data_IF_507232070900
#
_entry.id   IF_507232070900
#
_cell.length_a   1.000
_cell.length_b   1.000
_cell.length_c   1.000
_cell.angle_alpha   90.00
_cell.angle_beta   90.00
_cell.angle_gamma   90.00
#
_symmetry.space_group_name_H-M   'P 1'
#
loop_
_entity.id
_entity.type
_entity.pdbx_description
1 polymer ?
#
# COMPACT_ATOMS: atom_id res chain seq x y z
N UNK A 1 -6.38 -1.08 14.47
CA UNK A 1 -5.22 -0.48 13.77
C UNK A 1 -4.14 -2.06 12.99
N UNK A 2 -4.26 -1.41 11.51
CA UNK A 2 -4.25 -0.10 10.94
C UNK A 2 -4.30 -0.12 9.07
N UNK A 3 -4.33 0.42 8.51
CA UNK A 3 -3.76 0.41 7.34
C UNK A 3 -2.91 0.64 7.20
N UNK A 4 -1.42 0.16 6.69
CA UNK A 4 -0.21 0.14 6.31
C UNK A 4 0.46 0.91 4.42
N UNK A 5 -0.43 0.55 4.07
CA UNK A 5 0.21 1.45 2.71
C UNK A 5 -1.68 1.64 2.18
N UNK A 6 -1.38 2.96 1.82
CA UNK A 6 -2.70 3.40 1.35
C UNK A 6 -2.44 5.20 0.09
N UNK A 7 -3.29 4.84 -0.44
CA UNK A 7 -2.88 5.76 -1.61
C UNK A 7 -3.73 6.61 -2.45
N UNK A 8 -3.73 7.33 -3.63
CA UNK A 8 -4.47 7.48 -4.59
C UNK A 8 -3.77 7.51 -5.73
N UNK A 9 -4.54 6.68 -7.17
CA UNK A 9 -4.40 7.03 -8.35
C UNK A 9 -4.92 7.93 -8.76
N UNK A 10 -3.86 9.19 -8.69
CA UNK A 10 -3.87 10.89 -8.87
C UNK A 10 -4.43 11.12 -10.79
N UNK A 11 -5.65 10.99 -11.18
CA UNK A 11 -6.00 10.84 -12.37
C UNK A 11 -5.24 12.50 -12.96
N UNK A 12 -4.75 12.60 -14.64
CA UNK A 12 -3.72 13.88 -14.76
C UNK A 12 -5.13 14.91 -15.52
N UNK A 13 -5.80 13.96 -15.37
CA UNK A 13 -7.09 14.98 -16.30
C UNK A 13 -8.13 14.26 -15.59
N UNK A 14 -9.29 15.19 -15.24
CA UNK A 14 -10.86 15.26 -14.65
C UNK A 14 -11.30 14.82 -15.53
N UNK A 15 -10.85 14.22 -17.32
CA UNK A 15 -11.99 13.94 -17.96
C UNK A 15 -11.77 12.42 -17.93
N UNK A 16 -10.64 11.43 -17.25
CA UNK A 16 -10.92 10.36 -17.09
C UNK A 16 -12.23 9.66 -17.20
N UNK A 17 -12.24 8.99 -18.75
CA UNK A 17 -13.96 8.28 -18.48
C UNK A 17 -13.87 6.97 -17.52
N UNK A 18 -15.09 7.00 -16.87
CA UNK A 18 -15.57 5.70 -16.44
C UNK A 18 -15.39 4.68 -16.20
N UNK A 19 -15.01 4.80 -18.05
CA UNK A 19 -14.42 3.68 -18.30
C UNK A 19 -13.04 2.73 -18.27
N UNK A 20 -12.17 4.13 -18.35
CA UNK A 20 -10.38 4.28 -18.00
C UNK A 20 -10.62 3.91 -16.29
N UNK A 21 -11.21 5.03 -15.59
CA UNK A 21 -11.15 4.29 -14.34
C UNK A 21 -11.35 2.76 -13.89
N UNK A 22 -12.28 1.99 -14.61
CA UNK A 22 -12.88 0.78 -14.28
C UNK A 22 -11.36 -0.16 -15.07
N UNK A 23 -10.73 0.00 -15.70
CA UNK A 23 -9.77 -0.59 -16.50
C UNK A 23 -8.57 -0.17 -15.67
N UNK A 24 -8.34 0.68 -15.00
CA UNK A 24 -7.09 0.87 -14.17
C UNK A 24 -7.35 -0.14 -12.90
N UNK A 25 -8.68 0.67 -12.31
CA UNK A 25 -9.28 -0.85 -10.81
C UNK A 25 -8.71 -2.35 -11.14
N UNK A 26 -9.30 -2.75 -12.66
CA UNK A 26 -9.29 -3.45 -12.89
C UNK A 26 -7.91 -4.20 -13.08
N UNK A 27 -6.89 -3.56 -13.52
CA UNK A 27 -5.63 -3.93 -13.79
C UNK A 27 -4.34 -3.71 -12.45
N UNK A 28 -5.01 -2.83 -11.89
CA UNK A 28 -4.05 -2.91 -10.38
C UNK A 28 -4.56 -4.02 -9.53
N UNK A 29 -6.20 -4.12 -9.26
CA UNK A 29 -6.63 -5.78 -8.81
C UNK A 29 -5.92 -6.90 -9.47
N UNK A 30 -5.43 -6.89 -10.52
CA UNK A 30 -4.57 -8.33 -11.10
C UNK A 30 -3.54 -8.25 -11.05
N UNK A 31 -2.46 -6.95 -10.66
CA UNK A 31 -1.31 -7.21 -10.59
C UNK A 31 -1.42 -7.36 -8.85
N UNK A 32 -2.00 -6.77 -8.30
CA UNK A 32 -2.35 -6.60 -6.91
C UNK A 32 -2.46 -8.18 -6.41
N UNK A 33 -3.49 -9.20 -7.07
CA UNK A 33 -3.73 -10.93 -6.72
C UNK A 33 -2.50 -11.74 -7.00
N UNK A 34 -1.73 -11.07 -8.08
CA UNK A 34 0.10 -11.98 -8.86
C UNK A 34 0.57 -11.88 -7.46
N UNK A 35 0.66 -10.49 -7.21
CA UNK A 35 1.89 -10.13 -5.96
C UNK A 35 1.09 -10.76 -4.64
N UNK A 36 -0.11 -11.37 -4.27
CA UNK A 36 -0.68 -12.01 -3.17
C UNK A 36 -0.99 -10.81 -2.27
N UNK A 37 -1.23 -9.59 -2.62
CA UNK A 37 -2.01 -8.18 -1.99
C UNK A 37 -3.06 -7.89 -2.20
N UNK A 38 -4.25 -8.07 -1.11
CA UNK A 38 -5.39 -7.48 -1.09
C UNK A 38 -5.50 -5.90 -1.25
N UNK A 39 -5.97 -5.63 -2.23
CA UNK A 39 -6.47 -4.20 -2.75
C UNK A 39 -8.18 -3.81 -2.58
N UNK A 40 -8.11 -2.92 -1.84
CA UNK A 40 -9.59 -1.96 -1.63
C UNK A 40 -9.40 -1.20 -2.72
N UNK A 41 -10.29 -0.53 -3.13
CA UNK A 41 -10.28 0.85 -4.09
C UNK A 41 -11.91 1.64 -3.98
N UNK A 42 -11.60 2.44 -4.10
CA UNK A 42 -12.44 3.70 -4.00
C UNK A 42 -13.20 3.62 -2.91
N UNK A 43 -14.62 3.72 -3.07
CA UNK A 43 -15.49 3.44 -1.98
C UNK A 43 -15.50 2.69 -0.94
N UNK A 44 -14.58 1.45 -1.09
CA UNK A 44 -14.40 0.11 -0.52
C UNK A 44 -13.11 0.50 0.63
N UNK A 45 -12.44 1.50 0.67
CA UNK A 45 -11.49 1.84 1.45
C UNK A 45 -11.75 2.46 2.13
N UNK A 46 -11.04 2.38 3.59
CA UNK A 46 -11.47 2.80 5.30
C UNK A 46 -11.76 4.15 5.42
N UNK A 47 -12.91 4.55 5.80
CA UNK A 47 -13.26 5.87 5.69
C UNK A 47 -12.22 6.85 7.01
N UNK A 48 -11.56 6.25 7.35
CA UNK A 48 -10.37 6.57 8.42
C UNK A 48 -9.42 7.86 6.84
N UNK A 49 -8.70 6.83 6.03
CA UNK A 49 -7.85 7.54 5.09
C UNK A 49 -8.74 8.17 3.99
N UNK A 50 -10.00 8.19 3.76
CA UNK A 50 -10.93 8.66 2.86
C UNK A 50 -10.45 10.24 3.18
N UNK A 51 -10.80 10.51 4.69
CA UNK A 51 -11.08 11.55 5.38
C UNK A 51 -9.40 12.75 4.91
N UNK A 52 -8.68 11.69 5.40
CA UNK A 52 -6.92 11.72 4.89
C UNK A 52 -6.49 12.45 3.44
N UNK A 53 -7.60 11.82 2.76
CA UNK A 53 -7.25 12.11 1.51
C UNK A 53 -7.72 13.47 0.89
N UNK A 54 -8.89 13.82 1.59
CA UNK A 54 -9.91 15.15 1.36
C UNK A 54 -10.61 14.86 -0.15
N UNK A 55 -10.64 15.75 -0.78
CA UNK A 55 -10.98 15.72 -2.28
C UNK A 55 -10.73 15.20 -3.17
N UNK A 56 -11.57 13.71 -3.47
CA UNK A 56 -11.57 12.88 -4.21
C UNK A 56 -11.90 13.24 -5.43
N UNK A 57 -12.10 13.72 -6.66
CA UNK A 57 -11.94 14.90 -7.70
C UNK A 57 -10.78 14.36 -8.46
N UNK A 58 -10.95 13.56 -9.49
CA UNK A 58 -9.85 12.78 -10.20
C UNK A 58 -8.89 12.09 -9.84
N UNK A 59 -9.37 11.20 -8.15
CA UNK A 59 -8.52 10.50 -7.42
C UNK A 59 -9.46 9.11 -7.21
N UNK A 60 -8.42 8.11 -7.09
CA UNK A 60 -9.12 6.76 -7.23
C UNK A 60 -8.48 6.65 -5.68
N UNK A 61 -9.05 6.49 -4.48
CA UNK A 61 -8.25 6.16 -3.33
C UNK A 61 -8.18 4.68 -3.50
N UNK A 62 -6.96 4.08 -2.46
CA UNK A 62 -6.42 2.69 -2.62
C UNK A 62 -6.45 2.07 -1.37
N UNK A 63 -6.43 1.29 -0.71
CA UNK A 63 -5.72 0.56 0.20
C UNK A 63 -5.09 -0.70 0.28
N UNK A 64 -4.04 -1.03 0.32
CA UNK A 64 -3.29 -2.27 0.17
C UNK A 64 -3.86 -3.28 1.67
N UNK A 65 -4.11 -4.20 2.21
CA UNK A 65 -4.23 -4.70 2.39
C UNK A 65 -3.80 -6.13 2.06
N UNK A 66 -3.19 -7.25 3.34
CA UNK A 66 -3.17 -8.85 2.81
C UNK A 66 -4.14 -9.26 2.20
N UNK A 67 -4.07 -10.49 1.43
CA UNK A 67 -4.81 -11.46 0.96
C UNK A 67 -6.41 -11.41 1.90
N UNK A 68 -7.13 -11.62 1.30
CA UNK A 68 -8.12 -11.96 2.14
C UNK A 68 -8.23 -13.74 2.32
N UNK A 69 -8.11 -14.36 1.48
CA UNK A 69 -7.60 -15.56 1.41
C UNK A 69 -6.74 -16.33 2.32
N UNK A 70 -5.93 -15.22 2.63
CA UNK A 70 -4.81 -15.72 3.81
C UNK A 70 -4.89 -15.72 4.84
N UNK A 71 -5.08 -16.72 5.70
CA UNK A 71 -5.18 -16.27 7.30
C UNK A 71 -4.07 -15.48 8.07
N UNK A 72 -3.66 -15.27 7.29
CA UNK A 72 -2.53 -14.14 7.89
C UNK A 72 -2.54 -12.67 7.56
N UNK A 73 -3.91 -12.41 7.56
CA UNK A 73 -4.11 -11.36 6.69
C UNK A 73 -3.75 -10.01 7.69
N UNK A 74 -3.08 -9.91 8.74
CA UNK A 74 -3.11 -8.46 9.47
C UNK A 74 -1.19 -8.55 9.49
N UNK A 75 -0.63 -9.41 8.51
CA UNK A 75 0.96 -9.24 9.05
C UNK A 75 1.84 -8.48 7.76
N UNK A 76 0.91 -8.45 6.60
CA UNK A 76 1.92 -7.63 5.25
C UNK A 76 2.93 -6.60 5.91
N UNK A 77 2.38 -6.04 7.01
CA UNK A 77 3.46 -4.67 7.81
C UNK A 77 3.77 -4.79 8.94
N UNK A 78 4.24 -6.64 9.34
CA UNK A 78 4.67 -6.57 10.52
C UNK A 78 5.95 -7.05 10.76
N UNK A 79 6.96 -6.54 11.47
CA UNK A 79 8.24 -6.72 11.42
C UNK A 79 8.46 -8.43 12.36
N UNK A 80 9.68 -9.14 11.68
CA UNK A 80 10.43 -10.47 11.71
C UNK A 80 10.06 -10.41 13.29
N UNK A 81 9.34 -12.04 13.59
CA UNK A 81 9.40 -12.28 14.93
C UNK A 81 8.62 -11.24 16.21
N UNK A 82 7.77 -10.86 15.64
CA UNK A 82 6.66 -9.93 16.33
C UNK A 82 5.55 -10.93 16.04
N UNK A 83 4.77 -11.00 17.42
CA UNK A 83 3.89 -12.14 17.65
C UNK A 83 2.37 -11.58 17.25
N UNK A 84 1.95 -11.69 16.31
CA UNK A 84 0.43 -11.41 15.79
C UNK A 84 -0.37 -12.43 16.68
N UNK A 85 -1.41 -11.56 17.05
CA UNK A 85 -2.61 -12.61 17.34
C UNK A 85 -3.94 -12.05 17.01
N UNK A 86 -4.31 -13.17 16.12
CA UNK A 86 -6.12 -12.66 15.79
C UNK A 86 -7.07 -13.59 16.47
N UNK A 87 -7.85 -13.09 17.04
CA UNK A 87 -8.72 -13.63 17.94
C UNK A 87 -8.37 -14.83 18.72
N UNK A 88 -7.46 -14.56 19.24
CA UNK A 88 -6.03 -15.49 20.40
C UNK A 88 -5.59 -16.29 20.09
N UNK A 89 -5.61 -16.43 18.48
CA UNK A 89 -5.02 -17.20 17.60
C UNK A 89 -3.28 -16.48 17.22
N UNK A 90 -2.09 -17.26 17.89
CA UNK A 90 -1.09 -17.16 16.32
C UNK A 90 -1.45 -17.57 15.33
N UNK A 91 -0.73 -16.01 14.57
CA UNK A 91 -0.74 -15.56 13.26
C UNK A 91 0.44 -15.92 12.83
N UNK A 92 1.26 -16.90 12.10
CA UNK A 92 2.39 -16.61 11.67
C UNK A 92 2.91 -16.79 10.38
N UNK A 93 3.48 -15.66 9.93
CA UNK A 93 3.46 -15.73 8.05
C UNK A 93 4.25 -16.32 7.10
N UNK A 94 5.27 -17.16 8.17
CA UNK A 94 6.14 -17.78 7.67
C UNK A 94 7.02 -17.75 6.42
N UNK A 95 6.48 -15.68 6.45
CA UNK A 95 7.39 -15.44 5.46
C UNK A 95 8.37 -13.92 6.34
N UNK A 96 9.44 -13.77 5.25
CA UNK A 96 10.48 -12.81 6.07
C UNK A 96 9.93 -11.60 5.38
N UNK A 97 9.73 -10.36 6.23
CA UNK A 97 9.04 -9.06 6.18
C UNK A 97 10.31 -8.47 4.73
N UNK A 98 11.06 -9.14 4.40
CA UNK A 98 11.65 -8.31 3.45
C UNK A 98 11.21 -9.12 2.00
N UNK A 99 10.63 -10.39 1.75
CA UNK A 99 9.71 -10.74 0.96
C UNK A 99 8.29 -10.41 0.60
N UNK A 100 8.21 -9.89 1.80
CA UNK A 100 6.18 -8.94 1.89
C UNK A 100 6.58 -8.03 1.58
N UNK A 101 7.84 -7.07 1.62
CA UNK A 101 7.78 -5.99 1.11
C UNK A 101 8.31 -5.73 -0.55
N UNK A 102 8.84 -7.16 -1.00
CA UNK A 102 9.09 -7.17 -2.08
C UNK A 102 8.12 -7.46 -2.76
N UNK A 103 7.07 -8.28 -2.24
CA UNK A 103 6.01 -8.12 -3.40
C UNK A 103 5.10 -6.57 -3.70
N UNK A 104 5.15 -6.18 -2.34
CA UNK A 104 4.70 -4.96 -2.40
C UNK A 104 5.39 -3.79 -3.79
N UNK A 105 6.91 -3.67 -3.55
CA UNK A 105 7.73 -3.26 -4.37
C UNK A 105 7.57 -3.72 -6.24
N UNK A 106 6.96 -4.95 -6.27
CA UNK A 106 6.78 -5.69 -7.44
C UNK A 106 5.51 -5.12 -7.78
N UNK A 107 4.25 -5.26 -7.08
CA UNK A 107 3.36 -4.22 -7.69
C UNK A 107 3.45 -2.84 -8.36
N UNK A 108 3.98 -2.21 -7.44
CA UNK A 108 4.20 -0.98 -7.67
C UNK A 108 5.23 -0.79 -8.60
N UNK A 109 6.26 -1.81 -8.92
CA UNK A 109 6.98 -2.02 -10.28
C UNK A 109 6.01 -2.22 -11.31
N UNK A 110 5.63 -2.97 -11.71
CA UNK A 110 4.62 -3.46 -12.36
C UNK A 110 3.47 -2.34 -13.15
N UNK A 111 2.80 -1.62 -12.06
CA UNK A 111 1.91 -0.60 -12.10
C UNK A 111 2.95 0.41 -12.85
N UNK A 112 4.28 0.99 -12.81
CA UNK A 112 4.63 1.87 -13.67
C UNK A 112 5.05 1.30 -15.25
N UNK A 113 4.73 -0.07 -15.53
CA UNK A 113 5.15 -0.51 -16.52
C UNK A 113 3.95 -0.28 -17.28
N UNK A 114 2.33 -0.05 -16.38
CA UNK A 114 1.20 0.40 -17.45
C UNK A 114 1.47 1.84 -17.90
N UNK A 115 0.94 1.85 -19.47
CA UNK A 115 1.26 3.03 -19.93
C UNK A 115 0.00 4.25 -19.31
N UNK A 116 -0.81 4.14 -18.77
CA UNK A 116 -1.80 4.78 -17.70
C UNK A 116 -0.91 5.52 -16.64
N UNK A 117 -0.11 5.05 -16.18
CA UNK A 117 0.53 5.51 -14.98
C UNK A 117 1.92 5.98 -15.67
N UNK A 118 2.68 7.13 -15.00
CA UNK A 118 3.61 8.16 -15.41
C UNK A 118 4.84 7.70 -14.54
N UNK A 119 4.31 8.23 -13.24
CA UNK A 119 4.93 8.27 -12.03
C UNK A 119 4.20 7.38 -10.29
N UNK A 120 5.32 7.39 -9.70
CA UNK A 120 4.51 6.56 -8.56
C UNK A 120 5.80 7.34 -7.20
N UNK A 121 5.13 8.04 -6.33
CA UNK A 121 5.88 8.74 -5.74
C UNK A 121 5.59 8.09 -4.08
N UNK A 122 6.62 7.60 -2.90
CA UNK A 122 6.01 7.00 -2.27
C UNK A 122 6.34 7.87 -0.77
N UNK A 123 5.57 7.62 0.01
CA UNK A 123 5.97 8.60 1.35
C UNK A 123 5.94 7.35 2.35
N UNK A 124 6.84 7.70 3.63
CA UNK A 124 6.95 7.01 4.57
C UNK A 124 6.77 7.57 6.21
N UNK A 125 6.21 7.13 6.48
CA UNK A 125 6.11 7.34 8.16
C UNK A 125 5.22 9.15 8.44
N UNK A 126 4.35 8.77 7.62
CA UNK A 126 2.71 9.61 7.90
C UNK A 126 2.13 8.93 9.19
N UNK A 127 2.47 9.60 10.20
CA UNK A 127 1.86 9.83 11.74
C UNK A 127 0.33 10.48 11.20
N UNK A 128 -0.91 10.41 11.23
CA UNK A 128 -2.06 10.54 11.52
C UNK A 128 -1.43 11.95 12.32
N UNK A 129 -1.32 13.32 12.21
CA UNK A 129 -1.24 14.41 13.23
C UNK A 129 0.14 14.56 13.20
N UNK A 130 1.16 13.84 13.08
CA UNK A 130 2.15 14.03 13.47
C UNK A 130 3.01 14.14 12.07
N UNK A 131 3.32 15.42 11.30
CA UNK A 131 3.47 15.57 9.65
C UNK A 131 5.61 15.47 9.94
N UNK A 132 5.79 14.54 10.53
CA UNK A 132 7.43 14.58 10.55
C UNK A 132 8.08 13.21 9.74
N UNK A 133 9.03 14.19 8.69
CA UNK A 133 9.92 13.50 7.95
C UNK A 133 9.34 12.77 6.85
N UNK A 134 8.23 12.95 5.86
CA UNK A 134 8.47 12.49 4.71
C UNK A 134 9.52 12.14 3.64
N UNK A 135 9.77 10.19 3.66
CA UNK A 135 10.83 10.01 2.75
C UNK A 135 10.19 10.16 1.55
N UNK A 136 11.01 10.77 0.06
CA UNK A 136 11.09 10.43 -0.84
C UNK A 136 11.54 9.46 -1.59
N UNK A 137 10.70 7.81 -1.58
CA UNK A 137 11.69 6.96 -2.18
C UNK A 137 10.90 6.41 -3.45
N UNK A 138 12.25 5.81 -4.09
CA UNK A 138 12.22 5.52 -5.67
C UNK A 138 11.18 4.22 -5.02
N UNK A 139 10.60 3.45 -6.23
CA UNK A 139 9.95 2.03 -6.34
C UNK A 139 11.12 0.63 -6.22
N UNK A 140 12.34 1.18 -7.16
CA UNK A 140 13.45 0.17 -6.95
C UNK A 140 13.97 0.23 -5.67
N UNK A 141 13.75 1.02 -4.70
CA UNK A 141 14.07 1.16 -3.00
C UNK A 141 13.56 0.52 -2.21
N UNK A 142 12.12 0.44 -2.55
CA UNK A 142 11.08 0.43 -1.40
C UNK A 142 11.11 -0.67 -0.47
N UNK A 143 11.64 -1.78 -0.48
CA UNK A 143 11.33 -2.76 -0.04
C UNK A 143 13.09 -2.16 1.03
N UNK A 144 14.13 -2.49 0.31
CA UNK A 144 15.27 -2.25 1.30
C UNK A 144 15.25 -1.17 2.47
N UNK A 145 14.97 0.35 2.10
CA UNK A 145 14.14 0.95 2.70
C UNK A 145 12.71 1.56 3.84
N UNK A 146 12.12 -0.10 3.63
CA UNK A 146 10.83 -0.25 4.39
C UNK A 146 11.50 -1.01 5.45
N UNK A 147 12.66 -2.16 4.83
CA UNK A 147 13.30 -3.07 6.21
C UNK A 147 14.26 -2.24 6.96
N UNK A 148 15.28 -1.60 6.58
CA UNK A 148 15.93 -0.93 7.48
C UNK A 148 15.16 0.65 8.51
N UNK A 149 13.92 1.00 8.12
CA UNK A 149 12.53 1.75 9.01
C UNK A 149 12.51 0.54 10.31
N UNK A 150 12.11 -0.62 9.67
CA UNK A 150 11.04 -1.48 10.77
C UNK A 150 13.01 -2.21 11.74
N UNK A 151 14.11 -1.98 11.32
CA UNK A 151 14.99 -2.45 11.97
C UNK A 151 15.46 -0.95 13.22
N UNK A 152 15.46 0.41 12.64
CA UNK A 152 15.31 1.64 13.16
C UNK A 152 14.54 1.74 14.37
N UNK A 153 13.45 1.50 13.76
CA UNK A 153 12.50 2.02 14.65
C UNK A 153 11.52 0.34 15.79
N UNK A 154 12.52 -0.07 15.71
CA UNK A 154 12.53 -1.16 16.92
C UNK A 154 11.18 -2.53 16.49
N UNK A 155 10.76 -2.48 14.65
CA UNK A 155 9.91 -3.40 14.45
C UNK A 155 8.66 -2.78 14.78
N UNK A 156 8.69 -1.02 15.05
CA UNK A 156 7.44 -0.44 14.85
C UNK A 156 6.83 -0.34 13.48
N UNK A 157 5.83 -0.20 13.09
CA UNK A 157 4.91 -0.69 11.75
C UNK A 157 4.54 1.20 10.88
N UNK A 158 5.37 1.41 10.01
CA UNK A 158 5.34 2.38 8.92
C UNK A 158 4.85 2.63 8.43
N UNK A 159 3.91 3.70 8.20
CA UNK A 159 2.71 3.85 7.07
C UNK A 159 3.23 4.71 5.31
N UNK A 160 2.66 4.15 5.04
CA UNK A 160 3.23 4.31 3.52
C UNK A 160 2.11 4.91 2.97
N UNK A 161 2.55 5.78 2.35
CA UNK A 161 1.37 6.87 1.18
C UNK A 161 1.92 7.15 0.01
N UNK A 162 1.55 6.62 -0.84
CA UNK A 162 1.45 6.71 -2.38
C UNK A 162 0.63 7.86 -3.31
N UNK A 163 1.37 8.10 -3.98
CA UNK A 163 0.42 8.88 -5.51
C UNK A 163 0.87 7.85 -6.62
N UNK A 164 0.38 7.62 -7.39
CA UNK A 164 0.72 7.20 -8.45
C UNK A 164 -0.21 8.28 -9.33
N UNK A 165 0.56 8.77 -9.95
CA UNK A 165 -0.28 9.95 -11.59
C UNK A 165 0.04 9.39 -12.87
#
# INVERSE_FOLDING_TARGET
MSIKAWGIFQLYNSDFSIQEKVELAFVATIIATEHKIGLKLGGNVEPHILRNIGNLEGKIPFELTDDPLDVNAHCLFVGDGIEVLVAENRVDTGESLVARMERIQNFFTEMLMNKAIKSIKLFLNVEEGDEVDTLDVSVSEFSKKMVELYEQEGNWTPIVKAIIT
#
